data_IF_696830591523
#
_entry.id   IF_696830591523
#
_cell.length_a   1.000
_cell.length_b   1.000
_cell.length_c   1.000
_cell.angle_alpha   90.00
_cell.angle_beta   90.00
_cell.angle_gamma   90.00
#
_symmetry.space_group_name_H-M   'P 1'
#
loop_
_entity.id
_entity.type
_entity.pdbx_description
1 polymer ?
#
# COMPACT_ATOMS: atom_id res chain seq x y z
N UNK A 1 -37.01 -7.56 15.30
CA UNK A 1 -35.72 -7.96 15.41
C UNK A 1 -34.71 -8.42 14.72
N UNK A 2 -34.04 -7.31 14.13
CA UNK A 2 -32.20 -8.04 13.85
C UNK A 2 -32.37 -9.12 13.29
N UNK A 3 -31.49 -9.34 12.18
CA UNK A 3 -29.86 -9.49 12.49
C UNK A 3 -28.93 -9.34 11.03
N UNK A 4 -27.85 -8.39 11.64
CA UNK A 4 -26.33 -8.54 10.94
C UNK A 4 -25.91 -8.68 9.61
N UNK A 5 -25.44 -7.64 9.10
CA UNK A 5 -24.79 -7.32 7.86
C UNK A 5 -23.47 -7.78 8.50
N UNK A 6 -23.41 -8.73 7.66
CA UNK A 6 -21.74 -9.78 7.27
C UNK A 6 -20.82 -8.75 6.44
N UNK A 7 -20.80 -7.58 6.66
CA UNK A 7 -19.67 -7.05 6.02
C UNK A 7 -18.14 -8.00 6.37
N UNK A 8 -18.16 -8.89 5.55
CA UNK A 8 -16.54 -9.28 5.35
C UNK A 8 -16.52 -8.57 3.76
N UNK A 9 -15.81 -7.93 4.33
CA UNK A 9 -14.15 -7.03 3.50
C UNK A 9 -13.11 -7.75 3.38
N UNK A 10 -13.19 -8.53 1.89
CA UNK A 10 -12.01 -9.65 1.72
C UNK A 10 -11.00 -8.76 1.49
N UNK A 11 -10.03 -7.76 2.78
CA UNK A 11 -8.76 -7.72 2.65
C UNK A 11 -7.95 -9.58 2.71
N UNK A 12 -8.80 -9.67 1.64
CA UNK A 12 -7.32 -10.40 1.37
C UNK A 12 -5.78 -10.66 1.62
N UNK A 13 -5.49 -11.06 2.58
CA UNK A 13 -3.69 -11.28 2.89
C UNK A 13 -3.19 -11.67 1.47
N UNK A 14 -3.30 -11.60 0.54
CA UNK A 14 -2.42 -12.24 -0.82
C UNK A 14 -1.47 -12.80 0.22
N UNK A 15 -0.86 -13.81 -0.63
CA UNK A 15 0.18 -14.87 0.49
C UNK A 15 1.57 -13.61 -0.23
N UNK A 16 2.54 -13.87 0.49
CA UNK A 16 3.74 -13.14 0.72
C UNK A 16 4.20 -13.84 -0.53
N UNK A 17 4.03 -13.76 -2.25
CA UNK A 17 5.09 -14.28 -3.00
C UNK A 17 6.36 -13.08 -2.85
N UNK A 18 6.94 -13.77 -2.57
CA UNK A 18 8.65 -13.07 -2.99
C UNK A 18 8.95 -12.21 -3.74
N UNK A 19 8.08 -11.92 -4.92
CA UNK A 19 8.22 -11.47 -6.05
C UNK A 19 7.27 -9.88 -5.86
N UNK A 20 8.40 -9.37 -6.29
CA UNK A 20 8.50 -7.68 -6.07
C UNK A 20 6.89 -7.54 -6.74
N UNK A 21 5.94 -6.94 -6.11
CA UNK A 21 5.26 -6.57 -6.44
C UNK A 21 5.10 -5.12 -7.07
N UNK A 22 4.70 -4.75 -8.33
CA UNK A 22 5.05 -3.86 -9.46
C UNK A 22 4.07 -2.89 -8.78
N UNK A 23 2.64 -3.30 -8.70
CA UNK A 23 1.73 -2.13 -8.30
C UNK A 23 1.98 -2.09 -6.24
N UNK A 24 2.41 -2.55 -5.78
CA UNK A 24 3.34 -2.04 -4.59
C UNK A 24 4.30 -0.64 -5.00
N UNK A 25 5.69 -1.24 -5.86
CA UNK A 25 6.44 -0.38 -5.97
C UNK A 25 5.44 0.91 -6.44
N UNK A 26 4.78 0.70 -7.68
CA UNK A 26 4.30 1.98 -8.07
C UNK A 26 3.42 3.22 -7.07
N UNK A 27 2.79 2.11 -5.98
CA UNK A 27 2.14 3.01 -4.94
C UNK A 27 3.26 3.81 -3.87
N UNK A 28 4.03 2.52 -3.90
CA UNK A 28 5.44 3.54 -2.90
C UNK A 28 5.95 4.69 -3.98
N UNK A 29 6.07 4.66 -4.96
CA UNK A 29 6.78 6.05 -5.75
C UNK A 29 5.48 6.75 -5.64
N UNK A 30 4.55 6.81 -5.92
CA UNK A 30 3.40 7.75 -5.94
C UNK A 30 3.46 8.39 -4.54
N UNK A 31 3.22 7.54 -3.65
CA UNK A 31 3.55 7.95 -1.87
C UNK A 31 4.43 8.63 -1.80
N UNK A 32 5.21 8.58 -2.17
CA UNK A 32 7.23 9.21 -1.86
C UNK A 32 6.58 10.42 -2.90
N UNK A 33 6.38 10.68 -3.94
CA UNK A 33 6.43 11.90 -4.79
C UNK A 33 4.87 12.82 -4.06
N UNK A 34 3.79 12.41 -3.70
CA UNK A 34 2.63 13.08 -2.85
C UNK A 34 2.96 14.28 -1.62
N UNK A 35 4.32 12.90 -1.06
CA UNK A 35 4.62 13.63 0.37
C UNK A 35 5.79 14.89 0.37
N UNK A 36 6.73 14.53 -0.68
CA UNK A 36 7.47 15.46 -1.38
C UNK A 36 6.54 16.54 -1.64
N UNK A 37 5.44 16.74 -2.29
CA UNK A 37 4.47 18.11 -2.73
C UNK A 37 3.64 18.48 -1.47
N UNK A 38 4.22 18.04 -0.16
CA UNK A 38 3.69 18.43 0.61
C UNK A 38 1.56 17.92 1.10
N UNK A 39 1.31 17.42 0.23
CA UNK A 39 0.21 16.84 0.03
C UNK A 39 0.18 14.76 0.02
N UNK A 40 0.74 14.67 0.72
CA UNK A 40 1.36 13.43 1.50
C UNK A 40 0.34 13.26 3.13
N UNK A 41 -0.65 12.31 3.39
CA UNK A 41 -1.32 12.34 4.13
C UNK A 41 -1.30 11.06 4.99
N UNK A 42 0.07 10.39 4.62
CA UNK A 42 0.96 8.67 5.52
C UNK A 42 1.27 9.35 5.48
N UNK A 43 2.16 8.33 7.12
CA UNK A 43 3.26 8.54 7.48
C UNK A 43 4.22 7.19 6.27
N UNK A 44 5.47 8.10 6.46
CA UNK A 44 6.89 7.36 5.09
C UNK A 44 7.54 6.04 6.29
N UNK A 45 7.00 5.15 6.28
CA UNK A 45 7.73 4.18 6.70
C UNK A 45 8.85 3.26 6.08
N UNK A 46 9.63 2.88 6.55
CA UNK A 46 10.94 2.67 5.92
C UNK A 46 10.51 1.19 4.52
N UNK A 47 9.61 0.66 5.07
CA UNK A 47 8.70 -0.72 3.60
C UNK A 47 8.56 0.58 2.38
N UNK A 48 7.92 1.61 2.88
CA UNK A 48 7.67 2.25 1.62
C UNK A 48 8.86 3.55 0.73
N UNK A 49 9.78 3.54 1.87
CA UNK A 49 11.19 3.78 1.37
C UNK A 49 11.78 2.80 0.09
N UNK A 50 12.09 1.80 1.26
CA UNK A 50 12.38 0.50 0.22
C UNK A 50 11.96 -0.35 -1.01
N UNK A 51 10.03 -0.07 -1.19
CA UNK A 51 9.78 -0.46 -2.33
C UNK A 51 9.78 1.28 -3.52
N UNK A 52 9.98 1.95 -2.93
CA UNK A 52 10.27 3.21 -3.91
C UNK A 52 11.48 3.60 -4.50
N UNK A 53 12.47 2.93 -3.92
CA UNK A 53 13.87 2.49 -4.10
C UNK A 53 14.46 1.82 -5.24
N UNK A 54 13.04 0.71 -5.27
CA UNK A 54 13.35 -0.39 -6.96
C UNK A 54 13.31 0.24 -8.01
N UNK A 55 14.10 -0.06 -8.71
CA UNK A 55 13.80 0.34 -10.36
C UNK A 55 13.80 -0.81 -11.22
N UNK A 56 12.54 -0.61 -12.06
CA UNK A 56 11.88 -1.64 -12.42
C UNK A 56 11.86 -1.88 -13.95
#
# INVERSE_FOLDING_TARGET
>A
MMETATNKSPREAAPASTKINKGQVAAAKLIMKRDREGKGNVKITQRIRDLAAIEL
#
